data_IF_325098592487
#
_entry.id   IF_325098592487
#
_cell.length_a   1.000
_cell.length_b   1.000
_cell.length_c   1.000
_cell.angle_alpha   90.00
_cell.angle_beta   90.00
_cell.angle_gamma   90.00
#
_symmetry.space_group_name_H-M   'P 1'
#
loop_
_entity.id
_entity.type
_entity.pdbx_description
1 polymer ?
#
# COMPACT_ATOMS: atom_id res chain seq x y z
N UNK A 1 12.83 -13.98 28.13
CA UNK A 1 12.58 -14.62 27.29
C UNK A 1 14.08 -14.09 26.24
N UNK A 2 14.42 -14.08 24.86
CA UNK A 2 15.31 -14.28 23.85
C UNK A 2 15.45 -12.52 23.57
N UNK A 3 16.45 -11.82 23.90
CA UNK A 3 16.43 -10.19 23.56
C UNK A 3 16.15 -10.45 22.05
N UNK A 4 14.88 -9.53 21.55
CA UNK A 4 15.29 -9.15 20.41
C UNK A 4 16.24 -8.26 19.55
N UNK A 5 16.67 -8.61 18.93
CA UNK A 5 18.32 -8.40 18.09
C UNK A 5 18.15 -7.40 16.81
N UNK A 6 18.58 -6.23 17.04
CA UNK A 6 17.97 -5.08 16.77
C UNK A 6 19.10 -4.12 16.09
N UNK A 7 19.06 -4.05 14.29
CA UNK A 7 20.38 -3.30 13.04
C UNK A 7 19.79 -1.72 13.69
N UNK A 8 20.28 -0.75 13.55
CA UNK A 8 19.88 0.81 13.54
C UNK A 8 20.77 0.77 11.77
N UNK A 9 20.15 2.03 11.11
CA UNK A 9 20.33 2.16 10.18
C UNK A 9 20.28 3.61 9.66
N UNK A 10 21.34 4.43 9.58
CA UNK A 10 21.38 6.00 9.59
C UNK A 10 22.57 6.26 8.93
N UNK A 11 22.68 7.53 8.34
CA UNK A 11 23.82 7.93 7.77
C UNK A 11 24.32 8.81 8.64
N UNK A 12 23.40 9.90 9.49
CA UNK A 12 24.62 10.32 11.05
C UNK A 12 24.46 9.44 12.12
N UNK A 13 26.04 9.40 12.19
CA UNK A 13 26.17 9.16 13.54
C UNK A 13 25.87 9.23 15.16
N UNK A 14 25.71 10.41 14.70
CA UNK A 14 24.96 11.31 16.27
C UNK A 14 23.18 10.55 16.48
N UNK A 15 22.59 10.45 15.23
CA UNK A 15 21.37 9.59 15.29
C UNK A 15 21.41 8.18 15.91
N UNK A 16 22.04 7.51 15.21
CA UNK A 16 22.89 6.36 15.72
C UNK A 16 23.07 6.34 17.00
N UNK A 17 24.14 6.65 17.86
CA UNK A 17 23.86 6.71 18.81
C UNK A 17 23.06 7.28 19.82
N UNK A 18 22.27 8.12 19.69
CA UNK A 18 21.23 8.60 20.11
C UNK A 18 19.85 7.55 20.07
N UNK A 19 19.61 6.57 18.88
CA UNK A 19 18.60 5.41 18.90
C UNK A 19 19.48 4.12 19.75
N UNK A 20 20.62 4.11 19.91
CA UNK A 20 21.30 3.23 20.71
C UNK A 20 21.35 3.41 22.36
N UNK A 21 20.99 4.72 22.46
CA UNK A 21 21.42 5.04 23.95
C UNK A 21 20.17 4.76 24.59
N UNK A 22 19.15 4.85 23.28
CA UNK A 22 17.62 5.11 23.65
C UNK A 22 17.38 3.40 23.89
N UNK A 23 17.55 2.83 23.28
CA UNK A 23 17.38 0.82 22.92
C UNK A 23 18.16 0.15 24.15
N UNK A 24 19.38 0.50 24.38
CA UNK A 24 20.16 -0.06 25.54
C UNK A 24 19.38 0.03 26.92
N UNK A 25 18.24 1.19 26.74
CA UNK A 25 17.98 1.06 28.45
C UNK A 25 16.99 0.35 28.29
N UNK A 26 16.25 -0.70 27.57
CA UNK A 26 15.66 -1.40 27.26
C UNK A 26 15.83 -2.89 27.88
N UNK A 27 15.40 -3.62 28.74
CA UNK A 27 16.57 -4.82 28.63
C UNK A 27 16.02 -6.14 27.76
N UNK A 28 14.76 -5.91 27.56
CA UNK A 28 14.67 -6.98 26.08
C UNK A 28 15.17 -6.30 24.66
N UNK A 29 15.86 -5.77 24.37
CA UNK A 29 16.52 -5.23 23.43
C UNK A 29 17.84 -5.30 23.15
N UNK A 30 18.75 -5.90 22.08
CA UNK A 30 19.96 -5.72 21.91
C UNK A 30 20.24 -5.25 20.92
N UNK A 31 21.06 -4.12 20.40
CA UNK A 31 21.85 -3.57 19.14
C UNK A 31 22.74 -4.34 18.78
N UNK A 32 22.90 -5.22 18.02
CA UNK A 32 23.43 -6.46 17.34
C UNK A 32 24.32 -5.59 16.12
N UNK A 33 24.13 -4.63 15.90
CA UNK A 33 25.10 -3.49 14.77
C UNK A 33 24.50 -2.42 14.62
N UNK A 34 25.34 -1.54 13.91
CA UNK A 34 24.71 0.08 13.43
C UNK A 34 25.56 -0.58 11.73
N UNK A 35 24.66 0.82 10.82
CA UNK A 35 25.33 1.10 9.16
C UNK A 35 24.86 2.09 9.26
N UNK A 36 25.55 3.15 8.10
CA UNK A 36 25.77 4.24 7.88
C UNK A 36 25.16 4.18 6.82
N UNK A 37 25.00 3.34 5.50
CA UNK A 37 24.13 2.90 3.95
C UNK A 37 23.82 1.53 3.70
N UNK A 38 23.48 1.78 2.77
CA UNK A 38 22.28 0.62 2.37
C UNK A 38 22.83 -0.55 2.42
N UNK A 39 24.24 -0.77 1.65
CA UNK A 39 24.89 -1.75 1.49
C UNK A 39 25.48 -2.44 2.91
N UNK A 40 25.76 -1.80 3.81
CA UNK A 40 26.15 -1.82 4.62
C UNK A 40 25.39 -2.60 5.39
N UNK A 41 24.38 -2.32 5.58
CA UNK A 41 23.10 -2.61 5.97
C UNK A 41 22.73 -4.03 5.52
N UNK A 42 22.36 -4.26 4.23
CA UNK A 42 22.17 -5.16 3.74
C UNK A 42 23.24 -6.59 4.43
N UNK A 43 24.52 -6.29 4.30
CA UNK A 43 26.08 -7.41 4.48
C UNK A 43 25.69 -7.75 6.07
N UNK A 44 25.03 -6.95 6.99
CA UNK A 44 25.02 -6.34 8.50
C UNK A 44 23.84 -7.52 8.85
N UNK A 45 22.62 -7.20 7.97
CA UNK A 45 21.44 -8.34 7.97
C UNK A 45 21.76 -9.46 8.16
N UNK A 46 22.68 -9.78 6.76
CA UNK A 46 22.61 -11.14 6.83
C UNK A 46 24.16 -11.79 7.48
N UNK A 47 24.91 -11.26 8.09
CA UNK A 47 26.19 -11.72 9.20
C UNK A 47 24.93 -11.88 10.37
N UNK A 48 24.30 -10.93 10.91
CA UNK A 48 23.89 -11.23 12.20
C UNK A 48 22.12 -11.57 12.50
N UNK A 49 21.66 -11.45 11.28
CA UNK A 49 20.32 -12.08 11.31
C UNK A 49 19.28 -11.11 12.26
N UNK A 50 19.57 -10.52 12.35
CA UNK A 50 17.94 -9.46 13.31
C UNK A 50 17.31 -9.85 13.53
N UNK A 51 16.11 -9.47 14.72
CA UNK A 51 14.74 -9.41 14.36
C UNK A 51 13.94 -8.54 13.69
N UNK A 52 14.44 -6.97 14.01
CA UNK A 52 14.19 -5.76 13.28
C UNK A 52 15.51 -4.96 13.16
N UNK A 53 15.23 -4.18 11.65
CA UNK A 53 15.87 -3.35 11.68
C UNK A 53 15.21 -1.63 11.27
N UNK A 54 15.67 -0.95 12.12
CA UNK A 54 15.37 0.47 12.28
C UNK A 54 15.76 1.19 11.49
N UNK A 55 15.55 1.36 9.82
CA UNK A 55 16.19 2.45 9.27
C UNK A 55 15.60 3.42 8.61
N UNK A 56 16.92 4.35 8.37
CA UNK A 56 16.42 5.99 7.69
C UNK A 56 16.04 5.63 6.38
N UNK A 57 14.66 6.61 5.81
CA UNK A 57 14.67 6.81 4.53
C UNK A 57 15.83 6.93 3.22
N UNK A 58 16.68 8.36 4.04
CA UNK A 58 17.56 8.89 3.64
C UNK A 58 18.49 8.21 3.71
N UNK A 59 19.61 7.51 3.00
CA UNK A 59 20.58 7.31 2.94
C UNK A 59 21.34 7.50 1.58
N UNK A 60 22.89 7.25 2.02
CA UNK A 60 23.92 7.94 1.01
C UNK A 60 23.83 6.68 -0.17
N UNK A 61 23.70 7.26 -1.54
CA UNK A 61 23.89 5.96 -2.66
C UNK A 61 22.92 5.21 -2.63
N UNK A 62 21.68 4.69 -2.00
CA UNK A 62 20.70 4.21 -2.48
C UNK A 62 19.10 4.67 -1.20
N UNK A 63 18.46 4.83 -1.70
CA UNK A 63 17.00 5.14 -1.13
C UNK A 63 16.98 3.63 0.35
N UNK A 64 16.52 3.96 0.91
CA UNK A 64 16.11 3.90 2.43
C UNK A 64 14.97 2.57 2.20
N UNK A 65 14.11 3.22 0.84
CA UNK A 65 12.78 2.10 0.45
C UNK A 65 13.33 0.66 -0.15
N UNK A 66 14.61 1.17 -1.02
CA UNK A 66 15.06 0.24 -1.62
C UNK A 66 15.96 -1.01 -1.06
N UNK A 67 16.53 -0.57 -0.18
CA UNK A 67 16.74 -1.08 0.90
C UNK A 67 16.45 -2.34 1.87
N UNK A 68 15.42 -1.29 2.13
CA UNK A 68 13.57 -2.31 2.59
C UNK A 68 13.80 -3.27 1.98
N UNK A 69 12.89 -3.44 0.59
CA UNK A 69 12.73 -4.28 -0.25
C UNK A 69 13.68 -5.30 -0.63
N UNK A 70 14.83 -4.67 -0.80
CA UNK A 70 15.94 -6.04 -0.34
C UNK A 70 16.32 -6.43 0.48
N UNK A 71 15.92 -6.18 1.81
CA UNK A 71 16.26 -6.93 3.08
C UNK A 71 14.60 -7.55 3.16
N UNK A 72 13.51 -7.34 2.87
CA UNK A 72 12.46 -8.42 3.09
C UNK A 72 12.35 -9.51 1.20
N UNK A 73 12.89 -8.97 0.92
CA UNK A 73 12.71 -10.39 -0.07
C UNK A 73 13.72 -11.38 0.17
N UNK A 74 14.87 -10.59 0.67
CA UNK A 74 16.09 -11.58 0.84
C UNK A 74 16.09 -12.32 2.53
N UNK A 75 14.92 -11.71 3.18
CA UNK A 75 15.24 -11.97 4.64
C UNK A 75 14.11 -12.06 5.17
N UNK A 76 12.86 -12.57 4.86
CA UNK A 76 11.54 -12.75 4.61
C UNK A 76 11.23 -12.54 6.43
N UNK A 77 12.11 -13.28 7.55
CA UNK A 77 12.15 -13.10 8.91
C UNK A 77 11.97 -11.96 9.62
N UNK A 78 13.16 -11.23 8.48
CA UNK A 78 13.85 -9.75 9.51
C UNK A 78 12.22 -8.60 9.06
N UNK A 79 12.06 -7.78 10.21
CA UNK A 79 11.45 -6.74 10.28
C UNK A 79 11.92 -5.48 9.70
N UNK A 80 11.11 -4.73 9.14
CA UNK A 80 11.88 -3.27 8.67
C UNK A 80 10.85 -2.22 9.68
N UNK A 81 11.14 -1.51 10.01
CA UNK A 81 10.71 0.09 10.71
C UNK A 81 11.45 0.83 10.25
N UNK A 82 10.98 1.94 8.94
CA UNK A 82 10.97 2.80 8.27
C UNK A 82 11.20 4.27 9.82
N UNK A 83 12.53 4.85 9.50
CA UNK A 83 12.22 5.99 10.38
C UNK A 83 12.51 6.69 9.55
N UNK A 84 11.85 8.17 9.37
CA UNK A 84 11.67 9.05 8.44
C UNK A 84 11.98 10.71 9.23
N UNK A 85 12.61 11.97 8.70
CA UNK A 85 12.09 13.02 9.83
C UNK A 85 10.61 13.90 9.12
N UNK A 86 10.02 13.19 8.09
CA UNK A 86 9.15 14.03 7.17
C UNK A 86 8.02 12.59 6.60
N UNK A 87 6.66 13.16 7.40
CA UNK A 87 5.69 12.43 6.39
C UNK A 87 5.68 12.49 4.86
N UNK A 88 6.20 12.60 4.01
CA UNK A 88 5.79 12.27 2.71
C UNK A 88 5.10 11.19 2.04
N UNK A 89 3.75 11.23 1.54
CA UNK A 89 2.55 10.35 1.41
C UNK A 89 3.64 8.96 0.21
N UNK A 90 4.38 9.84 -1.04
CA UNK A 90 4.83 9.25 -1.60
C UNK A 90 5.70 7.79 -0.81
N UNK A 91 6.91 8.44 -0.22
CA UNK A 91 7.32 7.82 0.87
C UNK A 91 7.15 6.57 1.63
N UNK A 92 5.76 7.09 2.24
CA UNK A 92 5.01 6.26 2.93
C UNK A 92 4.54 4.80 2.55
N UNK A 93 4.16 5.27 1.01
CA UNK A 93 3.52 4.05 0.39
C UNK A 93 4.20 3.08 -0.75
N UNK A 94 5.64 4.29 -0.79
CA UNK A 94 6.56 2.87 -1.27
C UNK A 94 7.45 1.98 -0.23
N UNK A 95 7.24 2.71 0.90
CA UNK A 95 7.46 1.64 2.22
C UNK A 95 7.13 0.36 2.41
N UNK A 96 5.43 0.68 2.54
CA UNK A 96 4.13 -0.30 2.64
C UNK A 96 4.59 -1.79 1.52
N UNK A 97 4.60 -0.72 -0.04
CA UNK A 97 5.14 -1.68 -1.04
C UNK A 97 6.37 -2.52 -0.76
N UNK A 98 7.34 -1.66 -0.07
CA UNK A 98 8.65 -2.43 -0.03
C UNK A 98 8.84 -3.56 1.19
N UNK A 99 7.57 -3.92 2.20
CA UNK A 99 7.16 -4.54 3.26
C UNK A 99 7.51 -3.79 4.22
N UNK A 100 7.31 -2.80 4.48
CA UNK A 100 7.98 -2.44 5.82
C UNK A 100 6.74 -2.17 6.56
N UNK A 101 7.45 -3.26 8.12
CA UNK A 101 6.81 -3.59 8.98
C UNK A 101 6.16 -2.64 9.89
N UNK A 102 6.97 -1.34 9.98
CA UNK A 102 6.36 -0.03 10.63
C UNK A 102 7.21 0.94 10.16
N UNK A 103 6.81 2.14 10.53
CA UNK A 103 6.88 3.37 9.96
C UNK A 103 6.38 4.57 11.23
N UNK A 104 8.01 5.29 11.47
CA UNK A 104 8.34 6.09 12.22
C UNK A 104 8.78 7.00 12.48
N UNK A 105 8.05 8.53 12.93
CA UNK A 105 8.67 9.96 12.79
C UNK A 105 9.59 9.93 13.66
N UNK A 106 11.20 10.45 13.14
CA UNK A 106 11.68 10.90 14.42
C UNK A 106 11.49 11.71 14.90
N UNK A 107 10.79 13.14 14.76
CA UNK A 107 10.10 13.61 15.58
C UNK A 107 9.45 13.41 16.78
N UNK A 108 8.68 11.84 16.70
CA UNK A 108 8.35 11.38 17.74
C UNK A 108 8.87 11.21 19.23
N UNK A 109 8.82 11.04 19.63
CA UNK A 109 9.21 10.14 21.19
C UNK A 109 9.90 9.24 21.13
N UNK A 110 10.99 8.83 21.76
CA UNK A 110 11.68 7.87 22.01
C UNK A 110 10.90 6.73 22.71
N UNK A 111 9.75 6.61 23.12
CA UNK A 111 8.87 5.82 23.21
C UNK A 111 7.45 5.16 22.15
N UNK A 112 7.92 6.12 21.11
CA UNK A 112 7.09 5.55 20.22
C UNK A 112 7.58 4.52 19.09
N UNK A 113 9.00 4.39 19.34
CA UNK A 113 9.88 4.06 18.40
C UNK A 113 10.15 2.83 19.28
N UNK A 114 10.42 2.76 20.51
CA UNK A 114 10.57 1.31 21.37
C UNK A 114 8.98 0.77 21.41
N UNK A 115 7.67 1.29 21.23
CA UNK A 115 6.20 0.48 20.85
C UNK A 115 6.47 -0.05 19.62
N UNK A 116 6.99 0.63 18.85
CA UNK A 116 7.00 0.15 17.13
C UNK A 116 8.23 -1.04 17.07
N UNK A 117 9.15 -1.27 17.91
CA UNK A 117 9.78 -2.66 17.79
C UNK A 117 9.14 -3.69 18.80
N UNK A 118 8.61 -3.06 19.55
CA UNK A 118 8.00 -4.20 20.30
C UNK A 118 6.91 -5.17 19.80
N UNK A 119 5.96 -4.04 18.79
CA UNK A 119 4.52 -4.38 18.30
C UNK A 119 4.79 -5.21 17.17
N UNK A 120 6.24 -4.97 16.09
CA UNK A 120 6.81 -5.38 15.08
C UNK A 120 7.11 -6.75 15.62
N UNK A 121 7.54 -6.54 16.63
CA UNK A 121 8.30 -8.24 17.30
C UNK A 121 7.20 -9.28 17.80
N UNK A 122 6.11 -8.80 18.06
CA UNK A 122 5.26 -9.82 18.17
C UNK A 122 4.54 -9.96 16.87
N UNK A 123 4.94 -9.62 15.77
CA UNK A 123 4.09 -9.72 14.26
C UNK A 123 3.33 -9.14 14.11
N UNK A 124 2.87 -7.67 15.09
CA UNK A 124 1.92 -6.60 14.54
C UNK A 124 2.52 -5.92 13.47
N UNK A 125 1.72 -5.22 13.09
CA UNK A 125 2.01 -3.59 11.47
C UNK A 125 1.72 -2.68 12.87
N UNK A 126 2.92 -1.76 12.32
CA UNK A 126 2.63 -0.49 13.30
C UNK A 126 3.03 0.89 11.90
N UNK A 127 1.46 1.38 12.50
CA UNK A 127 1.60 2.94 11.47
C UNK A 127 1.13 3.87 12.52
N UNK A 128 1.67 4.92 12.72
CA UNK A 128 1.77 6.17 13.39
C UNK A 128 -0.49 6.59 13.07
N UNK A 129 -1.06 6.90 14.15
CA UNK A 129 -2.44 7.20 14.01
C UNK A 129 -2.86 8.08 12.72
N UNK A 130 -1.78 9.07 12.64
CA UNK A 130 -1.36 9.75 11.30
C UNK A 130 -1.49 9.68 10.83
N UNK A 131 -0.34 8.85 10.09
CA UNK A 131 -0.66 7.96 8.94
C UNK A 131 -1.81 7.01 8.74
N UNK A 132 -2.27 6.28 9.45
CA UNK A 132 -3.65 5.39 8.84
C UNK A 132 -4.61 5.80 8.23
N UNK A 133 -5.08 7.56 8.76
CA UNK A 133 -5.90 8.41 7.33
C UNK A 133 -5.79 8.12 6.22
N UNK A 134 -4.63 8.59 5.66
CA UNK A 134 -3.81 8.88 4.06
C UNK A 134 -3.82 7.40 3.71
N UNK A 135 -3.42 6.08 4.48
CA UNK A 135 -3.20 5.12 3.92
C UNK A 135 -4.79 4.93 3.62
N UNK A 136 -5.85 5.15 4.58
CA UNK A 136 -7.24 5.04 3.93
C UNK A 136 -7.79 5.63 2.78
N UNK A 137 -7.16 7.14 2.40
CA UNK A 137 -7.48 7.52 1.52
C UNK A 137 -6.90 7.23 0.22
N UNK A 138 -5.94 6.58 0.59
CA UNK A 138 -4.85 6.42 -0.83
C UNK A 138 -5.50 4.95 -1.26
N UNK A 139 -5.94 4.36 -0.56
CA UNK A 139 -6.71 2.88 -0.62
C UNK A 139 -8.04 3.35 -1.56
N UNK A 140 -8.89 4.13 -1.12
CA UNK A 140 -9.85 5.01 -1.79
C UNK A 140 -9.48 5.28 -2.94
N UNK A 141 -8.29 6.01 -3.27
CA UNK A 141 -8.25 6.99 -4.57
C UNK A 141 -8.12 5.71 -5.34
N UNK A 142 -6.99 4.84 -5.05
CA UNK A 142 -6.91 3.44 -5.93
C UNK A 142 -7.80 2.76 -6.35
N UNK A 143 -8.89 2.60 -5.45
CA UNK A 143 -9.65 1.73 -6.19
C UNK A 143 -10.55 2.97 -6.86
N UNK A 144 -11.12 3.96 -6.65
CA UNK A 144 -11.66 5.05 -7.98
C UNK A 144 -10.86 4.78 -9.15
N UNK A 145 -9.80 5.17 -8.91
CA UNK A 145 -8.85 4.75 -10.27
C UNK A 145 -8.93 3.60 -10.53
N UNK A 146 -9.25 2.05 -10.31
CA UNK A 146 -9.30 1.40 -10.60
C UNK A 146 -11.12 1.04 -11.55
N UNK A 147 -11.68 1.52 -10.53
CA UNK A 147 -12.85 1.54 -11.13
C UNK A 147 -13.02 2.66 -12.30
N UNK A 148 -12.67 3.76 -12.31
CA UNK A 148 -12.84 4.70 -13.32
C UNK A 148 -11.81 4.23 -14.50
N UNK A 149 -10.87 3.16 -14.22
CA UNK A 149 -10.05 2.69 -15.76
C UNK A 149 -10.59 1.60 -16.45
N UNK A 150 -11.21 0.53 -15.52
CA UNK A 150 -12.40 -0.27 -15.63
C UNK A 150 -13.85 0.34 -17.10
N UNK A 151 -14.28 1.22 -16.88
CA UNK A 151 -14.57 1.88 -17.85
C UNK A 151 -14.81 3.27 -18.48
N UNK A 152 -13.33 3.39 -18.91
CA UNK A 152 -12.24 4.60 -19.54
C UNK A 152 -12.88 4.24 -21.29
N UNK A 153 -13.13 3.08 -21.47
CA UNK A 153 -13.92 2.78 -22.90
C UNK A 153 -14.93 3.17 -23.13
N UNK A 154 -15.97 3.36 -22.28
CA UNK A 154 -17.31 3.62 -22.48
C UNK A 154 -17.70 4.85 -22.65
N UNK A 155 -18.78 5.41 -23.41
CA UNK A 155 -19.50 6.47 -23.59
C UNK A 155 -20.61 6.57 -21.88
N UNK A 156 -20.41 7.84 -22.23
CA UNK A 156 -22.02 8.22 -21.10
C UNK A 156 -23.31 7.19 -20.97
N UNK A 157 -23.15 7.31 -22.27
CA UNK A 157 -24.83 6.64 -22.72
C UNK A 157 -24.10 4.98 -22.57
N UNK A 158 -23.45 4.32 -23.04
CA UNK A 158 -22.47 3.30 -22.88
C UNK A 158 -23.21 2.58 -21.59
N UNK A 159 -22.64 3.48 -20.45
CA UNK A 159 -22.53 3.37 -19.17
C UNK A 159 -23.85 3.14 -18.64
N UNK A 160 -24.82 4.02 -19.12
CA UNK A 160 -26.21 3.65 -18.45
C UNK A 160 -26.94 2.96 -19.23
N UNK A 161 -26.36 2.08 -20.17
CA UNK A 161 -27.15 1.13 -20.49
C UNK A 161 -26.23 -0.06 -19.83
N UNK A 162 -25.26 -0.05 -19.57
CA UNK A 162 -24.61 -1.38 -18.85
C UNK A 162 -24.86 -1.22 -17.18
N UNK A 163 -25.63 0.19 -16.37
CA UNK A 163 -25.99 -0.21 -15.12
C UNK A 163 -27.02 -0.93 -15.37
N UNK A 164 -28.43 -0.59 -16.38
CA UNK A 164 -29.89 -1.15 -16.38
C UNK A 164 -29.44 -2.23 -17.08
N UNK A 165 -28.14 -3.34 -17.50
CA UNK A 165 -28.37 -4.31 -17.68
C UNK A 165 -27.93 -5.17 -16.45
N UNK A 166 -27.00 -4.10 -16.10
CA UNK A 166 -26.63 -5.02 -14.14
C UNK A 166 -27.89 -5.40 -13.62
N UNK A 167 -28.69 -4.63 -13.40
CA UNK A 167 -30.14 -4.27 -13.16
C UNK A 167 -31.21 -5.48 -13.11
N UNK A 168 -30.33 -6.69 -14.69
CA UNK A 168 -30.83 -7.30 -15.14
C UNK A 168 -32.31 -6.86 -16.09
N UNK A 169 -32.43 -5.60 -16.45
CA UNK A 169 -33.28 -4.95 -17.27
C UNK A 169 -33.17 -5.50 -18.99
N UNK A 170 -34.46 -5.95 -19.59
CA UNK A 170 -34.35 -6.63 -20.76
C UNK A 170 -34.24 -5.24 -21.31
N UNK A 171 -33.32 -5.46 -22.84
CA UNK A 171 -33.25 -4.16 -24.07
C UNK A 171 -35.00 -3.60 -24.57
N UNK A 172 -35.80 -4.10 -24.20
CA UNK A 172 -37.25 -3.19 -24.05
C UNK A 172 -37.30 -2.68 -22.93
N UNK A 173 -37.12 -2.93 -21.96
CA UNK A 173 -37.12 -2.03 -20.97
C UNK A 173 -36.12 -1.05 -20.49
N UNK A 174 -35.16 -1.07 -20.80
CA UNK A 174 -33.51 -0.16 -21.20
C UNK A 174 -34.18 0.90 -22.04
N UNK A 175 -34.82 0.98 -23.75
CA UNK A 175 -35.40 1.55 -24.50
C UNK A 175 -36.43 2.26 -24.03
N UNK A 176 -37.29 1.60 -22.89
CA UNK A 176 -38.21 2.40 -22.56
C UNK A 176 -37.68 3.61 -21.84
N UNK A 177 -36.70 3.62 -20.60
CA UNK A 177 -36.20 4.05 -19.82
C UNK A 177 -35.34 5.09 -20.36
N UNK A 178 -34.65 4.69 -21.19
CA UNK A 178 -33.62 6.10 -21.65
C UNK A 178 -34.22 6.66 -22.94
N UNK A 179 -35.66 6.48 -23.35
CA UNK A 179 -36.21 6.96 -24.61
C UNK A 179 -35.60 6.24 -26.31
N UNK A 180 -34.79 5.15 -26.06
CA UNK A 180 -34.09 4.92 -27.34
C UNK A 180 -35.09 3.90 -28.32
N UNK A 181 -34.91 3.44 -29.34
CA UNK A 181 -35.31 1.99 -30.43
C UNK A 181 -34.31 1.23 -29.55
N UNK A 182 -35.59 -0.16 -29.59
CA UNK A 182 -34.63 -1.55 -28.41
C UNK A 182 -33.60 -1.68 -30.26
N UNK A 183 -33.87 -1.63 -31.14
CA UNK A 183 -32.47 -2.06 -32.04
C UNK A 183 -31.15 -0.83 -31.62
N UNK A 184 -31.59 0.17 -31.33
CA UNK A 184 -30.45 1.20 -30.76
C UNK A 184 -29.75 0.46 -29.24
N UNK A 185 -30.41 0.39 -27.99
CA UNK A 185 -30.13 -0.68 -27.63
C UNK A 185 -28.82 -1.91 -27.55
N UNK A 186 -29.53 -2.63 -28.37
CA UNK A 186 -28.88 -4.19 -28.72
C UNK A 186 -27.61 -3.90 -29.32
N UNK A 187 -27.28 -2.44 -30.29
CA UNK A 187 -26.21 -2.32 -30.48
C UNK A 187 -25.26 -1.39 -29.17
N UNK A 188 -25.68 -0.92 -28.14
CA UNK A 188 -25.09 -0.38 -27.47
C UNK A 188 -24.32 -1.44 -26.81
N UNK A 189 -25.29 -2.42 -26.57
CA UNK A 189 -24.83 -3.88 -25.74
C UNK A 189 -23.84 -4.26 -26.43
N UNK A 190 -24.34 -4.65 -27.59
CA UNK A 190 -22.80 -5.47 -28.98
C UNK A 190 -21.60 -4.22 -28.49
N UNK A 191 -21.66 -3.19 -28.46
CA UNK A 191 -20.47 -2.26 -28.48
C UNK A 191 -19.53 -2.28 -26.94
N UNK A 192 -20.91 -2.16 -26.25
CA UNK A 192 -20.25 -2.54 -24.49
C UNK A 192 -19.37 -4.10 -24.36
N UNK A 193 -19.96 -5.02 -25.11
CA UNK A 193 -19.53 -6.58 -24.62
C UNK A 193 -18.31 -6.62 -25.41
N UNK A 194 -18.20 -5.59 -26.87
CA UNK A 194 -16.88 -5.84 -27.32
C UNK A 194 -15.63 -4.79 -26.68
N UNK A 195 -15.63 -3.85 -26.04
CA UNK A 195 -14.83 -2.61 -25.43
C UNK A 195 -15.09 -3.28 -23.93
N UNK A 196 -15.79 -3.90 -23.44
CA UNK A 196 -15.28 -4.64 -21.95
C UNK A 196 -14.42 -6.20 -22.34
N UNK A 197 -14.58 -6.70 -23.40
CA UNK A 197 -14.19 -7.89 -24.03
C UNK A 197 -14.56 -8.72 -23.52
N UNK A 198 -15.90 -8.78 -22.72
CA UNK A 198 -16.87 -10.00 -22.33
C UNK A 198 -17.82 -10.74 -23.26
N UNK A 199 -17.65 -12.18 -23.22
CA UNK A 199 -18.17 -12.68 -24.18
C UNK A 199 -19.78 -12.68 -24.39
N UNK A 200 -20.51 -12.30 -23.04
CA UNK A 200 -22.07 -12.58 -22.87
C UNK A 200 -22.61 -11.08 -22.15
N UNK A 201 -23.90 -10.99 -22.00
CA UNK A 201 -24.71 -9.90 -21.47
C UNK A 201 -24.44 -10.25 -19.78
N UNK A 202 -24.74 -11.65 -19.39
CA UNK A 202 -23.91 -11.76 -18.37
C UNK A 202 -22.99 -11.49 -17.70
N UNK A 203 -22.05 -12.01 -18.54
CA UNK A 203 -20.89 -11.25 -18.08
C UNK A 203 -20.20 -9.90 -18.06
N UNK A 204 -20.87 -9.09 -18.82
CA UNK A 204 -20.98 -7.43 -18.97
C UNK A 204 -21.91 -6.69 -17.31
N UNK A 205 -22.46 -7.90 -17.10
CA UNK A 205 -23.80 -7.33 -15.85
C UNK A 205 -22.34 -7.71 -14.77
N UNK A 206 -21.76 -8.95 -14.57
CA UNK A 206 -21.09 -9.58 -13.43
C UNK A 206 -19.95 -8.29 -13.57
N UNK A 207 -19.29 -7.89 -14.54
CA UNK A 207 -18.42 -7.16 -14.88
C UNK A 207 -18.59 -5.50 -14.09
N UNK A 208 -19.88 -5.11 -14.41
CA UNK A 208 -20.45 -3.76 -13.89
C UNK A 208 -20.54 -3.97 -12.30
N UNK A 209 -20.82 -4.92 -11.59
CA UNK A 209 -21.11 -5.34 -10.47
C UNK A 209 -19.77 -5.64 -9.85
N UNK A 210 -18.86 -6.36 -10.16
CA UNK A 210 -17.16 -6.55 -9.87
C UNK A 210 -16.59 -5.03 -9.67
N UNK A 211 -17.05 -4.06 -10.92
CA UNK A 211 -16.35 -3.00 -10.47
C UNK A 211 -17.05 -1.76 -10.02
N UNK A 212 -18.01 -1.93 -9.51
CA UNK A 212 -18.93 -0.86 -8.86
C UNK A 212 -19.12 0.10 -9.63
N UNK A 213 -20.00 -0.34 -10.86
CA UNK A 213 -20.49 1.03 -11.89
C UNK A 213 -21.64 2.35 -11.28
N UNK A 214 -22.25 1.42 -10.75
CA UNK A 214 -23.43 2.51 -9.68
C UNK A 214 -23.33 3.17 -8.98
N UNK A 215 -21.97 3.22 -7.73
CA UNK A 215 -20.95 3.74 -6.93
C UNK A 215 -20.38 5.10 -8.21
N UNK A 216 -19.77 4.44 -9.18
CA UNK A 216 -19.12 5.65 -10.11
C UNK A 216 -19.86 6.31 -10.60
N UNK A 217 -20.97 6.11 -11.17
CA UNK A 217 -22.02 7.25 -11.96
C UNK A 217 -22.69 8.04 -11.02
N UNK A 218 -22.88 8.05 -9.42
CA UNK A 218 -23.51 8.45 -8.32
C UNK A 218 -22.48 9.71 -7.70
N UNK A 219 -20.71 9.21 -7.97
CA UNK A 219 -19.94 10.18 -7.75
C UNK A 219 -19.84 11.82 -8.58
#
# INVERSE_FOLDING_TARGET
MARQRIIIVDDHEVVRLGLRSLLDRHPDFEVVAEAGNGRDAIEKVGAYQPDVVVLDIRLPGASGVEVCQQITEKFPGVKVIMLTSYAEDEMLFAAIRAGAAGYVLKQIGGDDLVRAIEAVGRGEALLDPSLTQRVFEEVRKAQREEEASAFAELTNQEMQVLQLVSEGKTNREIADALYLGEGTVRNYVSNILGKLGVANRAEAAAYAVQHNLRDYLSS
#
